data_IF_894802665411
#
_entry.id   IF_894802665411
#
_cell.length_a   1.000
_cell.length_b   1.000
_cell.length_c   1.000
_cell.angle_alpha   90.00
_cell.angle_beta   90.00
_cell.angle_gamma   90.00
#
_symmetry.space_group_name_H-M   'P 1'
#
loop_
_entity.id
_entity.type
_entity.pdbx_description
1 polymer ?
#
# COMPACT_ATOMS: atom_id res chain seq x y z
N UNK A 1 -14.68 11.00 -1.14
CA UNK A 1 -13.42 10.22 -0.68
C UNK A 1 -12.44 11.45 -0.31
N UNK A 2 -11.23 11.05 -0.77
CA UNK A 2 -10.40 11.95 -0.19
C UNK A 2 -9.80 12.41 -1.48
N UNK A 3 -9.75 13.87 -1.79
CA UNK A 3 -8.72 14.28 -2.84
C UNK A 3 -7.39 14.17 -3.79
N UNK A 4 -7.26 13.52 -4.47
CA UNK A 4 -6.17 12.69 -4.94
C UNK A 4 -4.60 13.45 -4.39
N UNK A 5 -3.84 13.11 -3.53
CA UNK A 5 -2.20 13.62 -3.72
C UNK A 5 -1.41 12.23 -3.56
N UNK A 6 -0.24 12.97 -3.92
CA UNK A 6 0.88 12.02 -3.24
C UNK A 6 1.95 12.47 -2.33
N UNK A 7 2.62 11.40 -1.65
CA UNK A 7 3.36 12.11 -0.69
C UNK A 7 4.50 12.58 -1.34
N UNK A 8 5.49 13.81 -0.99
CA UNK A 8 6.49 14.87 -1.09
C UNK A 8 6.09 15.33 -2.16
N UNK A 9 5.00 15.53 -2.91
CA UNK A 9 4.48 16.69 -3.56
C UNK A 9 4.16 17.54 -3.10
N UNK A 10 4.62 19.19 -3.21
CA UNK A 10 4.17 20.48 -2.54
C UNK A 10 2.66 20.45 -3.10
N UNK A 11 2.03 20.64 -4.35
CA UNK A 11 0.74 20.84 -5.05
C UNK A 11 0.31 19.72 -6.47
N UNK A 12 -0.42 19.82 -6.40
CA UNK A 12 -1.46 18.83 -7.33
C UNK A 12 -0.66 18.76 -8.47
N UNK A 13 -0.05 19.54 -9.23
CA UNK A 13 0.68 19.48 -10.65
C UNK A 13 1.71 18.92 -10.15
N UNK A 14 2.50 18.49 -8.81
CA UNK A 14 3.62 17.90 -8.71
C UNK A 14 2.96 16.59 -8.48
N UNK A 15 1.76 16.37 -8.12
CA UNK A 15 1.45 15.07 -7.71
C UNK A 15 1.23 14.44 -8.85
N UNK A 16 0.44 15.04 -9.90
CA UNK A 16 0.47 14.61 -11.21
C UNK A 16 1.59 13.81 -11.78
N UNK A 17 2.67 15.06 -12.00
CA UNK A 17 4.08 14.42 -12.33
C UNK A 17 4.62 12.88 -11.50
N UNK A 18 4.86 13.09 -10.33
CA UNK A 18 5.50 12.38 -9.52
C UNK A 18 4.55 10.71 -9.57
N UNK A 19 3.64 10.78 -9.81
CA UNK A 19 2.64 9.43 -10.48
C UNK A 19 3.11 9.41 -11.33
N UNK A 20 3.12 10.05 -12.18
CA UNK A 20 3.23 9.41 -13.64
C UNK A 20 4.94 8.79 -13.49
N UNK A 21 5.82 9.44 -12.63
CA UNK A 21 7.33 9.05 -12.82
C UNK A 21 7.38 7.49 -11.90
N UNK A 22 6.03 7.35 -10.85
CA UNK A 22 6.57 5.98 -10.09
C UNK A 22 5.64 5.17 -10.90
N UNK A 23 4.80 5.17 -11.87
CA UNK A 23 4.54 4.32 -12.93
C UNK A 23 5.37 3.84 -13.63
N UNK A 24 6.19 4.67 -14.53
CA UNK A 24 7.53 4.25 -15.25
C UNK A 24 8.13 3.91 -14.23
N UNK A 25 8.96 4.06 -13.16
CA UNK A 25 9.64 3.20 -12.25
C UNK A 25 8.78 1.90 -11.85
N UNK A 26 7.53 1.41 -11.82
CA UNK A 26 7.15 0.57 -11.36
C UNK A 26 6.52 -0.48 -12.43
N UNK A 27 6.94 0.23 -13.80
CA UNK A 27 6.65 -0.55 -15.28
C UNK A 27 5.17 -0.54 -15.33
N UNK A 28 4.39 0.42 -14.86
CA UNK A 28 3.01 0.12 -14.71
C UNK A 28 2.32 1.52 -15.65
N UNK A 29 1.23 1.02 -15.95
CA UNK A 29 0.18 2.78 -16.95
C UNK A 29 -0.12 3.25 -15.55
N UNK A 30 -0.30 4.60 -15.29
CA UNK A 30 -0.80 5.30 -14.72
C UNK A 30 -2.34 5.58 -14.88
N UNK A 31 -3.17 5.27 -13.80
CA UNK A 31 -4.24 4.98 -13.61
C UNK A 31 -5.41 6.04 -13.71
N UNK A 32 -6.25 6.09 -14.84
CA UNK A 32 -6.66 7.32 -14.85
C UNK A 32 -7.38 7.90 -13.27
N UNK A 33 -8.18 8.86 -13.38
CA UNK A 33 -9.03 10.22 -12.10
C UNK A 33 -10.15 8.67 -12.27
N UNK A 34 -10.68 8.84 -10.85
CA UNK A 34 -11.29 7.97 -10.07
C UNK A 34 -11.43 6.42 -9.90
N UNK A 35 -9.91 6.41 -10.76
CA UNK A 35 -9.67 5.01 -10.44
C UNK A 35 -7.92 4.61 -10.24
N UNK A 36 -7.76 5.83 -9.56
CA UNK A 36 -6.56 5.96 -8.70
C UNK A 36 -6.53 5.78 -7.23
N UNK A 37 -5.87 4.19 -6.49
CA UNK A 37 -5.89 3.82 -5.49
C UNK A 37 -5.42 4.48 -4.54
N UNK A 38 -6.33 4.67 -3.00
CA UNK A 38 -6.06 5.54 -2.16
C UNK A 38 -5.29 4.43 -0.94
N UNK A 39 -6.29 3.51 -0.76
CA UNK A 39 -5.30 2.19 -0.25
C UNK A 39 -6.10 0.90 -0.31
N UNK A 40 -5.70 0.14 -0.02
CA UNK A 40 -6.12 -1.77 -0.02
C UNK A 40 -5.75 -2.14 1.12
N UNK A 41 -6.71 -3.27 1.39
CA UNK A 41 -6.38 -4.13 2.36
C UNK A 41 -5.70 -5.62 1.69
N UNK A 42 -5.04 -5.94 2.04
CA UNK A 42 -4.43 -7.17 1.18
C UNK A 42 -3.85 -8.81 2.15
N UNK A 43 -3.98 -9.77 1.92
CA UNK A 43 -2.92 -10.83 2.56
C UNK A 43 -1.88 -11.00 2.57
N UNK A 44 -0.68 -11.05 2.89
CA UNK A 44 0.09 -11.55 2.94
C UNK A 44 1.10 -12.43 4.27
N UNK A 45 1.86 -13.03 3.81
CA UNK A 45 2.32 -14.41 4.87
C UNK A 45 1.14 -14.69 6.08
N UNK A 46 0.23 -14.88 5.82
CA UNK A 46 -0.87 -15.20 6.58
C UNK A 46 -1.20 -13.73 7.63
N UNK A 47 -1.00 -12.45 7.75
CA UNK A 47 -1.82 -11.33 8.05
C UNK A 47 -2.30 -10.47 7.02
N UNK A 48 -2.86 -10.03 7.53
CA UNK A 48 -3.65 -8.84 7.34
C UNK A 48 -3.40 -7.34 6.89
N UNK A 49 -2.65 -6.91 5.49
CA UNK A 49 -2.52 -5.45 5.83
C UNK A 49 -3.02 -4.37 4.96
N UNK A 50 -2.62 -3.76 5.03
CA UNK A 50 -3.25 -2.32 4.66
C UNK A 50 -2.00 -1.73 4.14
N UNK A 51 -2.23 -1.13 3.06
CA UNK A 51 -1.55 -0.38 1.96
C UNK A 51 -2.60 1.50 2.16
N UNK A 52 -2.30 2.18 2.35
CA UNK A 52 -2.46 3.27 2.53
C UNK A 52 -1.31 4.52 1.98
N UNK A 53 -1.83 5.39 0.91
CA UNK A 53 -1.37 5.92 0.40
C UNK A 53 -0.85 7.75 1.29
N UNK A 54 0.54 7.62 1.78
CA UNK A 54 1.27 8.79 2.66
C UNK A 54 1.32 7.68 4.06
N UNK A 55 0.93 6.33 3.82
CA UNK A 55 1.17 6.02 5.12
C UNK A 55 1.92 4.92 5.29
N UNK A 56 2.24 4.19 6.54
CA UNK A 56 4.03 3.20 7.00
C UNK A 56 2.73 2.12 7.04
N UNK A 57 2.92 0.80 6.21
CA UNK A 57 2.51 -0.51 6.12
C UNK A 57 2.19 -0.86 7.54
N UNK A 58 0.83 -1.21 7.60
CA UNK A 58 0.78 -1.53 8.71
C UNK A 58 -0.15 -2.97 8.56
N UNK A 59 -0.33 -3.83 9.24
CA UNK A 59 -0.87 -5.45 9.43
C UNK A 59 -1.16 -5.84 10.65
N UNK A 60 -2.18 -7.16 10.65
CA UNK A 60 -2.63 -7.69 11.74
C UNK A 60 -2.51 -9.05 11.45
N UNK A 61 -1.83 -9.59 12.55
CA UNK A 61 -1.71 -11.47 12.36
C UNK A 61 -3.13 -11.90 13.97
N UNK A 62 -3.68 -12.94 13.10
CA UNK A 62 -5.16 -13.40 14.48
C UNK A 62 -4.35 -14.88 14.07
N UNK A 63 -4.16 -15.45 15.43
CA UNK A 63 -3.81 -16.52 15.51
C UNK A 63 -4.65 -17.27 16.49
N UNK A 64 -5.27 -18.42 16.20
CA UNK A 64 -6.11 -19.27 17.25
C UNK A 64 -5.71 -20.36 17.52
N UNK A 65 -5.65 -20.24 19.22
CA UNK A 65 -4.54 -21.80 19.50
C UNK A 65 -5.65 -22.07 21.03
N UNK A 66 -5.66 -23.26 20.50
CA UNK A 66 -6.24 -24.33 21.59
C UNK A 66 -5.06 -24.76 23.24
N UNK A 67 -6.46 -24.11 24.26
CA UNK A 67 -5.50 -24.09 25.51
C UNK A 67 -6.54 -24.50 26.63
N UNK A 68 -5.74 -25.46 27.15
CA UNK A 68 -7.13 -26.45 28.29
C UNK A 68 -8.26 -26.57 27.73
N UNK A 69 -8.32 -26.98 26.37
CA UNK A 69 -9.60 -27.06 25.26
C UNK A 69 -10.44 -26.08 25.47
N UNK A 70 -10.05 -25.12 25.72
CA UNK A 70 -10.59 -23.58 25.17
C UNK A 70 -9.35 -22.59 24.14
N UNK A 71 -10.25 -22.05 22.85
CA UNK A 71 -10.04 -21.83 21.63
C UNK A 71 -10.09 -20.40 21.88
N UNK A 72 -8.71 -19.79 21.90
CA UNK A 72 -7.83 -18.39 22.81
C UNK A 72 -7.45 -17.75 21.33
N UNK A 73 -7.87 -16.83 21.03
CA UNK A 73 -7.64 -15.94 19.92
C UNK A 73 -6.10 -14.62 20.22
N UNK A 74 -5.41 -14.70 19.33
CA UNK A 74 -4.28 -13.96 19.78
C UNK A 74 -4.35 -13.05 18.59
N UNK A 75 -4.31 -11.46 18.40
CA UNK A 75 -4.19 -10.56 17.46
C UNK A 75 -2.73 -10.14 18.09
N UNK A 76 -1.59 -9.98 16.78
CA UNK A 76 -0.18 -9.46 16.48
C UNK A 76 -0.46 -7.91 15.95
N UNK A 77 -0.71 -6.67 16.36
CA UNK A 77 0.11 -5.90 15.26
C UNK A 77 1.60 -5.80 14.57
N UNK A 78 1.23 -5.67 13.46
CA UNK A 78 2.45 -5.90 12.66
C UNK A 78 3.00 -4.06 11.91
N UNK A 79 3.66 -3.53 11.64
CA UNK A 79 4.40 -2.79 10.44
C UNK A 79 5.45 -2.62 10.49
N UNK A 80 5.72 -2.01 9.24
CA UNK A 80 7.11 -1.75 8.47
C UNK A 80 7.10 -0.42 8.28
N UNK A 81 8.77 0.40 8.62
CA UNK A 81 8.59 1.86 8.25
C UNK A 81 8.56 2.47 6.99
N UNK A 82 7.94 1.52 5.95
CA UNK A 82 7.87 1.75 4.58
C UNK A 82 6.47 2.63 4.36
N UNK A 83 7.19 3.74 3.51
CA UNK A 83 5.49 4.57 3.65
C UNK A 83 5.29 4.25 2.30
N UNK A 84 4.11 3.91 1.46
CA UNK A 84 3.28 3.69 0.69
C UNK A 84 3.21 5.36 -0.36
N UNK A 85 3.64 5.35 -1.73
CA UNK A 85 3.93 6.71 -2.07
C UNK A 85 2.77 6.41 -3.12
N UNK A 86 2.42 5.44 -3.95
CA UNK A 86 1.55 4.88 -4.85
C UNK A 86 0.62 3.87 -4.58
N UNK A 87 -0.53 3.12 -5.26
CA UNK A 87 -1.29 2.42 -5.72
C UNK A 87 -1.52 2.05 -6.84
N UNK A 88 -0.76 1.26 -7.73
CA UNK A 88 -1.81 1.19 -9.00
C UNK A 88 -2.31 -0.04 -9.30
N UNK A 89 -3.55 -0.17 -9.70
CA UNK A 89 -4.54 -1.04 -10.36
C UNK A 89 -3.96 -2.21 -11.55
N UNK A 90 -3.83 -3.26 -11.16
CA UNK A 90 -3.85 -4.39 -11.97
C UNK A 90 -3.71 -5.70 -11.87
N UNK A 91 -3.14 -6.71 -12.20
CA UNK A 91 -3.79 -8.03 -11.69
C UNK A 91 -2.08 -8.79 -12.10
N UNK A 92 -1.76 -8.86 -10.96
CA UNK A 92 -1.58 -8.15 -9.06
C UNK A 92 -1.58 -6.16 -9.18
N UNK A 93 -2.36 -5.76 -8.14
CA UNK A 93 -1.92 -4.01 -7.73
C UNK A 93 -0.49 -4.15 -7.40
N UNK A 94 0.03 -2.94 -7.66
CA UNK A 94 1.50 -2.72 -7.77
C UNK A 94 1.68 -1.16 -6.82
N UNK A 95 1.73 -1.47 -5.63
CA UNK A 95 2.39 -0.95 -4.66
C UNK A 95 4.15 -0.12 -4.70
N UNK A 96 4.37 0.67 -4.38
CA UNK A 96 5.32 1.92 -4.79
C UNK A 96 5.40 2.37 -3.34
N UNK A 97 6.76 2.13 -2.67
CA UNK A 97 6.59 2.76 -1.45
C UNK A 97 8.20 3.55 -1.17
N UNK A 98 8.32 4.30 -0.01
CA UNK A 98 9.86 4.86 -0.29
C UNK A 98 11.02 4.24 0.26
N UNK A 99 10.87 2.85 0.50
CA UNK A 99 12.00 2.00 0.52
C UNK A 99 12.85 1.98 -0.55
N UNK A 100 14.00 0.96 -0.70
CA UNK A 100 15.24 1.18 -1.56
C UNK A 100 14.56 0.63 -3.26
N UNK A 101 14.95 0.84 -3.89
CA UNK A 101 15.74 2.21 -4.59
C UNK A 101 15.48 3.16 -4.69
N UNK A 102 13.84 3.91 -4.02
CA UNK A 102 13.77 5.22 -4.22
C UNK A 102 14.70 6.51 -2.96
N UNK A 103 14.13 5.55 -1.74
CA UNK A 103 15.23 6.04 -0.99
C UNK A 103 16.19 4.81 0.06
N UNK A 104 17.20 5.21 0.43
CA UNK A 104 18.36 4.59 0.72
C UNK A 104 17.72 3.90 1.98
N UNK A 105 16.41 3.54 2.86
CA UNK A 105 15.88 2.86 3.85
C UNK A 105 15.62 1.67 3.13
N UNK A 106 16.19 1.00 4.06
CA UNK A 106 15.64 -0.81 4.16
C UNK A 106 14.47 -0.96 4.41
N UNK A 107 14.18 -2.25 3.94
CA UNK A 107 12.75 -2.61 3.98
C UNK A 107 12.53 -3.70 3.97
N UNK A 108 11.80 -4.83 4.79
CA UNK A 108 11.60 -5.97 4.46
C UNK A 108 10.56 -6.27 3.23
N UNK A 109 9.71 -5.02 2.65
CA UNK A 109 9.28 -5.25 1.23
C UNK A 109 9.85 -4.43 0.35
N UNK A 110 10.15 -5.55 -0.64
CA UNK A 110 10.42 -4.62 -2.28
C UNK A 110 9.85 -3.89 -2.87
N UNK A 111 10.46 -3.09 -3.31
CA UNK A 111 9.80 -2.04 -4.22
C UNK A 111 10.30 -1.64 -4.85
N UNK A 112 9.25 -1.49 -6.73
CA UNK A 112 7.92 -2.25 -6.07
C UNK A 112 7.68 -3.36 -5.59
N UNK A 113 6.73 -3.92 -4.92
CA UNK A 113 6.23 -5.05 -4.80
C UNK A 113 4.73 -5.03 -5.02
N UNK A 114 3.85 -6.61 -5.21
CA UNK A 114 2.91 -6.90 -5.86
C UNK A 114 1.88 -7.02 -4.77
N UNK A 115 0.42 -7.01 -4.87
CA UNK A 115 -0.41 -7.77 -3.78
C UNK A 115 -1.83 -8.18 -4.60
N UNK A 116 -2.34 -8.86 -4.20
CA UNK A 116 -3.90 -9.06 -4.55
C UNK A 116 -5.02 -8.48 -3.64
N UNK A 117 -5.46 -7.24 -4.01
CA UNK A 117 -6.26 -6.69 -3.17
C UNK A 117 -7.79 -7.34 -2.92
N UNK A 118 -8.01 -7.49 -1.35
CA UNK A 118 -9.41 -7.78 -0.68
C UNK A 118 -9.87 -6.77 -0.42
N UNK A 119 -9.51 -5.49 -0.54
CA UNK A 119 -10.88 -4.17 -0.19
C UNK A 119 -9.79 -3.34 -0.69
N UNK A 120 -10.38 -2.40 -1.82
CA UNK A 120 -9.79 -1.26 -2.23
C UNK A 120 -10.96 -0.20 -1.90
N UNK A 121 -9.81 1.06 -1.61
CA UNK A 121 -10.87 2.57 -1.73
C UNK A 121 -9.85 3.40 -2.40
N UNK A 122 -10.88 4.22 -3.14
CA UNK A 122 -10.32 5.07 -4.65
C UNK A 122 -10.10 6.46 -4.29
N UNK A 123 -8.85 7.21 -4.49
CA UNK A 123 -9.40 8.54 -4.04
C UNK A 123 -10.47 9.47 -5.00
N UNK A 124 -11.31 10.79 -5.14
CA UNK A 124 -12.12 11.34 -5.36
C UNK A 124 -11.71 11.23 -6.97
N UNK A 125 -13.13 10.89 -7.42
CA UNK A 125 -12.95 10.92 -9.38
C UNK A 125 -12.86 12.58 -9.93
N UNK A 126 -12.76 14.15 -8.70
CA UNK A 126 -12.59 15.40 -9.60
C UNK A 126 -11.71 15.74 -9.81
#
# INVERSE_FOLDING_TARGET
MAAFFLPRASDDEQAERLYDALAEFAGTEPAPHGQRVQSMTFTHEGAEWVAAVGEELSGRRTTQQLRRGELIERTEELSSSSRVLAIYPGAPFVVVTDAQPITGAASEWANPFTARPDRVTYFDAT
#
